data_IF_445588865942
#
_entry.id   IF_445588865942
#
_cell.length_a   1.000
_cell.length_b   1.000
_cell.length_c   1.000
_cell.angle_alpha   90.00
_cell.angle_beta   90.00
_cell.angle_gamma   90.00
#
_symmetry.space_group_name_H-M   'P 1'
#
loop_
_entity.id
_entity.type
_entity.pdbx_description
1 polymer ?
#
# COMPACT_ATOMS: atom_id res chain seq x y z
N UNK A 1 -3.37 44.06 -26.99
CA UNK A 1 -3.73 42.53 -26.42
C UNK A 1 -4.30 41.89 -26.93
N UNK A 2 -3.81 41.08 -27.85
CA UNK A 2 -4.72 40.12 -29.62
C UNK A 2 -5.88 39.46 -28.36
N UNK A 3 -7.02 38.88 -29.03
CA UNK A 3 -7.74 37.96 -28.78
C UNK A 3 -8.00 36.46 -28.49
N UNK A 4 -6.64 35.71 -28.85
CA UNK A 4 -6.00 34.60 -28.59
C UNK A 4 -5.32 34.75 -27.38
N UNK A 5 -5.20 35.58 -26.27
CA UNK A 5 -4.41 35.24 -24.89
C UNK A 5 -5.83 35.79 -23.98
N UNK A 6 -6.68 36.22 -24.42
CA UNK A 6 -8.10 36.16 -23.60
C UNK A 6 -8.86 34.92 -24.00
N UNK A 7 -8.84 34.65 -24.73
CA UNK A 7 -9.29 32.75 -24.99
C UNK A 7 -8.75 31.40 -24.13
N UNK A 8 -7.11 32.28 -24.68
CA UNK A 8 -5.99 30.91 -23.62
C UNK A 8 -6.76 31.17 -22.15
N UNK A 9 -6.52 32.60 -21.41
CA UNK A 9 -6.66 33.40 -20.43
C UNK A 9 -8.46 32.44 -19.58
N UNK A 10 -9.42 32.49 -20.21
CA UNK A 10 -10.57 31.84 -19.86
C UNK A 10 -10.61 30.09 -19.51
N UNK A 11 -9.91 29.97 -20.77
CA UNK A 11 -10.23 27.85 -20.77
C UNK A 11 -9.17 27.54 -19.46
N UNK A 12 -7.83 28.48 -19.17
CA UNK A 12 -7.36 27.57 -17.62
C UNK A 12 -8.06 28.22 -16.65
N UNK A 13 -8.95 29.75 -16.82
CA UNK A 13 -9.57 29.71 -15.58
C UNK A 13 -11.04 28.86 -15.08
N UNK A 14 -11.16 28.34 -16.50
CA UNK A 14 -12.22 27.77 -16.26
C UNK A 14 -11.85 25.74 -15.84
N UNK A 15 -11.16 26.03 -16.54
CA UNK A 15 -10.19 24.42 -15.96
C UNK A 15 -9.90 23.80 -14.60
N UNK A 16 -9.30 25.56 -14.45
CA UNK A 16 -9.07 25.71 -12.40
C UNK A 16 -10.04 25.52 -11.58
N UNK A 17 -11.15 26.53 -11.96
CA UNK A 17 -12.46 26.67 -11.18
C UNK A 17 -13.22 24.99 -11.67
N UNK A 18 -13.37 24.09 -12.72
CA UNK A 18 -14.26 22.97 -11.96
C UNK A 18 -12.90 21.83 -11.57
N UNK A 19 -11.72 22.14 -11.44
CA UNK A 19 -10.94 21.26 -10.53
C UNK A 19 -10.90 21.53 -9.11
N UNK A 20 -11.33 22.68 -8.45
CA UNK A 20 -11.53 23.60 -7.50
C UNK A 20 -12.92 23.17 -7.11
N UNK A 21 -14.02 22.77 -7.78
CA UNK A 21 -15.52 22.96 -7.03
C UNK A 21 -14.91 21.09 -6.57
N UNK A 22 -14.41 20.35 -7.44
CA UNK A 22 -14.29 19.22 -6.65
C UNK A 22 -13.27 18.16 -5.94
N UNK A 23 -12.53 19.76 -5.19
CA UNK A 23 -11.20 19.44 -4.84
C UNK A 23 -11.74 19.99 -2.70
N UNK A 24 -11.63 18.76 -2.03
CA UNK A 24 -11.25 19.17 -0.82
C UNK A 24 -10.04 20.06 -0.10
N UNK A 25 -10.21 21.35 0.19
CA UNK A 25 -9.63 22.73 0.30
C UNK A 25 -9.51 22.69 1.99
N UNK A 26 -8.37 22.37 2.80
CA UNK A 26 -7.95 22.93 4.01
C UNK A 26 -7.42 24.00 4.02
N UNK A 27 -7.63 25.01 4.94
CA UNK A 27 -6.40 26.07 5.43
C UNK A 27 -5.61 25.79 6.78
N UNK A 28 -4.17 26.42 6.65
CA UNK A 28 -3.29 25.56 7.68
C UNK A 28 -2.36 26.56 7.32
N UNK A 29 -1.57 26.34 8.41
CA UNK A 29 -0.54 27.24 8.61
C UNK A 29 1.09 26.88 7.78
N UNK A 30 0.87 26.63 6.61
CA UNK A 30 1.45 26.04 5.87
C UNK A 30 2.68 27.55 5.01
N UNK A 31 3.94 27.52 5.02
CA UNK A 31 4.37 27.97 3.80
C UNK A 31 4.18 27.99 2.50
N UNK A 32 3.74 26.83 1.58
CA UNK A 32 3.72 26.20 0.57
C UNK A 32 1.86 25.96 0.21
N UNK A 33 1.32 26.25 -0.98
CA UNK A 33 0.01 25.17 -1.28
C UNK A 33 0.41 23.48 -2.03
N UNK A 34 0.61 22.78 -1.07
CA UNK A 34 0.94 21.04 -1.30
C UNK A 34 -0.56 20.71 -1.81
N UNK A 35 0.21 19.59 -2.79
CA UNK A 35 -1.21 18.87 -3.75
C UNK A 35 -1.28 16.97 -3.05
N UNK A 36 -2.55 16.54 -2.86
CA UNK A 36 -3.00 15.68 -2.48
C UNK A 36 -3.76 14.97 -3.13
N UNK A 37 -3.29 13.74 -3.58
CA UNK A 37 -4.94 13.02 -4.64
C UNK A 37 -5.15 11.67 -3.68
N UNK A 38 -5.85 11.89 -2.60
CA UNK A 38 -6.62 10.58 -1.68
C UNK A 38 -7.24 9.46 -2.29
N UNK A 39 -6.64 8.10 -1.69
CA UNK A 39 -6.71 7.01 -1.90
C UNK A 39 -8.47 6.95 -3.07
N UNK A 40 -9.68 7.79 -2.66
CA UNK A 40 -10.51 7.91 -3.24
C UNK A 40 -10.85 8.64 -4.74
N UNK A 41 -9.81 9.19 -5.31
CA UNK A 41 -9.27 9.90 -6.19
C UNK A 41 -9.67 11.55 -6.03
N UNK A 42 -9.95 11.91 -4.51
CA UNK A 42 -10.32 13.85 -4.43
C UNK A 42 -8.92 14.39 -4.16
N UNK A 43 -9.02 15.60 -5.33
CA UNK A 43 -7.55 16.22 -4.51
C UNK A 43 -7.86 16.58 -3.57
N UNK A 44 -6.91 16.68 -2.54
CA UNK A 44 -6.78 17.53 -1.45
C UNK A 44 -5.54 18.57 -1.65
N UNK A 45 -6.32 19.99 -1.81
CA UNK A 45 -5.50 20.85 -1.37
C UNK A 45 -5.62 21.52 0.12
N UNK A 46 -3.89 21.87 0.82
CA UNK A 46 -4.17 22.45 1.91
C UNK A 46 -3.28 23.66 2.22
N UNK A 47 -3.86 25.31 1.70
CA UNK A 47 -3.59 26.15 1.72
C UNK A 47 -3.43 26.98 2.36
N UNK A 48 -2.68 27.96 2.61
CA UNK A 48 -1.59 28.85 3.80
C UNK A 48 -2.77 30.31 3.80
N UNK A 49 -3.14 30.34 5.16
CA UNK A 49 -4.40 31.54 5.58
C UNK A 49 -3.38 32.69 4.73
N UNK A 50 -4.35 33.68 3.97
CA UNK A 50 -3.92 34.25 3.12
C UNK A 50 -3.43 34.12 1.62
N UNK A 51 -3.73 33.03 0.67
CA UNK A 51 -3.49 32.48 -0.61
C UNK A 51 -5.17 33.35 -1.02
N UNK A 52 -4.52 34.01 -1.87
CA UNK A 52 -5.95 34.62 -2.77
C UNK A 52 -6.41 33.64 -3.44
N UNK A 53 -8.10 33.89 -4.10
CA UNK A 53 -8.42 32.86 -5.08
C UNK A 53 -7.67 32.64 -6.45
N UNK A 54 -7.25 34.24 -6.72
CA UNK A 54 -6.51 34.02 -7.90
C UNK A 54 -5.48 33.45 -8.63
N UNK A 55 -4.60 33.21 -7.10
CA UNK A 55 -3.19 32.55 -7.02
C UNK A 55 -4.01 31.52 -7.03
N UNK A 56 -4.84 30.89 -6.05
CA UNK A 56 -4.75 29.27 -6.14
C UNK A 56 -5.33 28.46 -7.48
N UNK A 57 -6.23 29.43 -8.03
CA UNK A 57 -6.78 29.55 -9.52
C UNK A 57 -5.17 28.90 -10.43
N UNK A 58 -4.75 30.05 -10.37
CA UNK A 58 -3.55 29.82 -11.54
C UNK A 58 -2.25 28.78 -10.74
N UNK A 59 -2.47 28.74 -10.00
CA UNK A 59 -0.96 27.70 -9.16
C UNK A 59 -2.00 26.02 -9.69
N UNK A 60 -3.29 25.74 -9.21
CA UNK A 60 -3.78 24.70 -10.07
C UNK A 60 -4.01 24.21 -11.37
N UNK A 61 -4.26 25.82 -12.20
CA UNK A 61 -4.01 25.18 -14.00
C UNK A 61 -2.60 25.21 -13.71
N UNK A 62 -1.78 25.74 -13.39
CA UNK A 62 -0.36 24.48 -13.88
C UNK A 62 -0.20 23.67 -13.79
N UNK A 63 -1.02 23.10 -12.54
CA UNK A 63 -0.83 21.94 -11.87
C UNK A 63 -1.70 20.70 -12.97
N UNK A 64 -3.05 20.90 -13.79
CA UNK A 64 -3.92 20.42 -14.20
C UNK A 64 -3.12 19.33 -14.72
N UNK A 65 -2.32 19.14 -15.67
CA UNK A 65 -1.80 17.98 -16.23
C UNK A 65 -1.49 16.79 -15.08
N UNK A 66 -0.94 17.29 -13.94
CA UNK A 66 -0.44 16.51 -12.92
C UNK A 66 -1.67 15.60 -12.12
N UNK A 67 -2.38 16.71 -11.67
CA UNK A 67 -3.76 16.50 -11.36
C UNK A 67 -4.61 15.63 -11.46
N UNK A 68 -5.25 15.19 -13.00
CA UNK A 68 -5.85 14.58 -14.03
C UNK A 68 -4.66 13.43 -14.09
N UNK A 69 -3.84 13.41 -14.21
CA UNK A 69 -2.87 12.31 -14.45
C UNK A 69 -2.72 11.13 -13.15
N UNK A 70 -2.74 12.09 -11.88
CA UNK A 70 -2.88 11.37 -10.30
C UNK A 70 -4.47 11.00 -9.93
N UNK A 71 -5.65 11.54 -10.66
CA UNK A 71 -6.41 11.09 -10.68
C UNK A 71 -7.00 10.04 -11.54
N UNK A 72 -6.66 10.17 -12.70
CA UNK A 72 -6.39 8.62 -13.79
C UNK A 72 -6.24 7.79 -13.12
N UNK A 73 -4.66 7.84 -12.72
CA UNK A 73 -3.96 6.76 -11.96
C UNK A 73 -4.33 6.31 -10.60
N UNK A 74 -4.79 7.22 -10.08
CA UNK A 74 -5.86 6.39 -8.47
C UNK A 74 -7.18 5.76 -9.17
N UNK A 75 -7.82 6.41 -10.26
CA UNK A 75 -9.06 5.52 -10.56
C UNK A 75 -8.74 4.67 -11.22
N UNK A 76 -7.61 4.29 -11.84
CA UNK A 76 -7.02 2.86 -12.64
C UNK A 76 -6.95 1.97 -11.39
N UNK A 77 -5.94 2.04 -10.43
CA UNK A 77 -5.31 1.93 -9.32
C UNK A 77 -5.99 1.11 -8.64
N UNK A 78 -7.50 1.68 -8.09
CA UNK A 78 -8.93 1.60 -7.53
C UNK A 78 -10.00 0.38 -8.29
N UNK A 79 -9.59 0.61 -9.86
CA UNK A 79 -9.88 -0.68 -10.66
C UNK A 79 -8.84 -1.58 -10.33
N UNK A 80 -7.73 -1.65 -10.21
CA UNK A 80 -6.73 -3.09 -10.51
C UNK A 80 -6.91 -3.76 -8.71
N UNK A 81 -7.27 -2.67 -7.63
CA UNK A 81 -6.81 -3.32 -6.45
C UNK A 81 -8.50 -2.62 -5.42
N UNK A 82 -9.45 -3.00 -5.76
CA UNK A 82 -10.73 -2.73 -5.02
C UNK A 82 -10.71 -3.00 -3.20
N UNK A 83 -10.84 -2.27 -2.55
CA UNK A 83 -10.85 -2.63 -1.00
C UNK A 83 -12.00 -3.34 -0.78
N UNK A 84 -11.58 -4.31 -0.17
CA UNK A 84 -12.86 -5.21 0.12
C UNK A 84 -14.15 -4.83 0.74
N UNK A 85 -15.40 -4.80 0.08
CA UNK A 85 -15.95 -4.55 0.36
C UNK A 85 -17.09 -5.16 1.39
N UNK A 86 -16.81 -6.75 1.36
CA UNK A 86 -17.17 -7.81 2.44
C UNK A 86 -18.86 -8.29 2.02
N UNK A 87 -18.95 -8.35 0.60
CA UNK A 87 -20.03 -8.98 -0.10
C UNK A 87 -19.87 -10.48 -0.26
N UNK A 88 -20.81 -10.84 -0.48
CA UNK A 88 -20.79 -12.66 -1.34
C UNK A 88 -20.48 -12.84 -2.06
N UNK A 89 -19.23 -13.85 -2.45
CA UNK A 89 -18.36 -14.23 -3.46
C UNK A 89 -17.77 -12.84 -4.11
N UNK A 90 -17.38 -11.78 -3.13
CA UNK A 90 -16.27 -11.02 -3.55
C UNK A 90 -14.77 -11.30 -3.74
N UNK A 91 -13.77 -11.46 -4.25
CA UNK A 91 -12.76 -11.97 -4.73
C UNK A 91 -11.71 -11.36 -4.45
N UNK A 92 -10.57 -11.85 -3.76
CA UNK A 92 -9.50 -11.12 -3.09
C UNK A 92 -8.20 -11.83 -3.29
N UNK A 93 -7.04 -11.73 -3.46
CA UNK A 93 -5.88 -12.33 -3.46
C UNK A 93 -5.69 -12.58 -1.45
N UNK A 94 -5.41 -14.10 -1.12
CA UNK A 94 -4.73 -14.34 -0.30
C UNK A 94 -3.16 -15.10 -0.97
N UNK A 95 -2.41 -15.04 -0.42
CA UNK A 95 -0.85 -15.08 -0.51
C UNK A 95 -0.72 -15.44 -1.80
N UNK A 96 -0.76 -14.32 -2.30
CA UNK A 96 -1.21 -14.63 -3.96
C UNK A 96 -1.64 -15.02 -4.54
N UNK A 97 -2.59 -15.90 -4.52
CA UNK A 97 -3.85 -17.05 -5.24
C UNK A 97 -5.15 -15.89 -4.99
N UNK A 98 -6.37 -16.49 -6.14
CA UNK A 98 -7.35 -16.23 -5.63
C UNK A 98 -7.99 -16.76 -4.85
N UNK A 99 -8.87 -15.76 -3.71
CA UNK A 99 -9.82 -16.26 -2.82
C UNK A 99 -10.83 -15.44 -2.64
N UNK A 100 -12.08 -16.42 -2.96
CA UNK A 100 -13.93 -15.67 -2.91
C UNK A 100 -14.13 -16.06 -1.27
N UNK A 101 -14.74 -15.29 -0.90
CA UNK A 101 -15.53 -14.51 0.47
C UNK A 101 -16.57 -15.09 -0.37
N UNK A 102 -17.12 -16.05 0.92
CA UNK A 102 -18.48 -16.70 1.42
C UNK A 102 -19.30 -16.11 2.69
N UNK A 103 -20.50 -15.74 2.65
CA UNK A 103 -20.71 -15.31 3.85
C UNK A 103 -21.86 -16.58 4.44
N UNK A 104 -21.89 -16.65 5.76
CA UNK A 104 -22.87 -17.57 6.74
C UNK A 104 -23.29 -17.03 7.71
N UNK A 105 -24.31 -17.48 8.17
CA UNK A 105 -24.99 -16.96 9.63
C UNK A 105 -23.72 -17.28 10.48
N UNK A 106 -24.29 -16.28 11.67
CA UNK A 106 -23.27 -16.36 13.05
C UNK A 106 -21.72 -15.69 12.77
N UNK A 107 -20.97 -16.41 13.71
CA UNK A 107 -19.66 -15.40 13.79
C UNK A 107 -18.53 -16.64 13.39
N UNK A 108 -17.33 -16.01 13.16
CA UNK A 108 -16.22 -16.80 13.11
C UNK A 108 -15.61 -16.75 11.06
N UNK A 109 -14.51 -17.26 11.36
CA UNK A 109 -13.76 -17.49 10.06
C UNK A 109 -13.59 -19.21 9.76
N UNK A 110 -13.03 -19.64 8.33
CA UNK A 110 -13.02 -20.66 8.06
C UNK A 110 -12.05 -20.94 6.65
N UNK A 111 -10.89 -20.81 6.40
CA UNK A 111 -10.48 -21.40 5.07
C UNK A 111 -10.61 -22.62 4.92
N UNK A 112 -11.44 -22.84 3.72
CA UNK A 112 -11.83 -24.25 3.05
C UNK A 112 -11.31 -24.35 1.70
N UNK A 113 -11.32 -25.41 0.49
CA UNK A 113 -10.61 -25.88 -0.93
C UNK A 113 -9.37 -24.86 -0.84
N UNK A 114 -8.30 -25.51 0.28
CA UNK A 114 -6.81 -24.88 -0.12
C UNK A 114 -6.75 -23.50 0.37
N UNK A 115 -6.87 -22.70 0.77
CA UNK A 115 -7.55 -20.94 0.65
C UNK A 115 -7.75 -20.53 -0.25
N UNK A 116 -8.55 -20.98 -1.63
CA UNK A 116 -9.31 -20.22 -2.22
C UNK A 116 -10.68 -20.05 -1.67
N UNK A 117 -11.58 -20.39 -0.86
CA UNK A 117 -12.54 -20.10 -0.15
C UNK A 117 -12.63 -20.01 1.19
N UNK A 118 -12.59 -18.10 1.55
CA UNK A 118 -12.34 -17.75 2.68
C UNK A 118 -14.58 -17.76 3.51
N UNK A 119 -14.53 -18.58 3.90
CA UNK A 119 -16.28 -18.32 4.79
C UNK A 119 -15.91 -17.44 6.41
N UNK A 120 -16.74 -16.79 5.99
CA UNK A 120 -16.85 -15.37 6.91
C UNK A 120 -18.40 -15.56 7.51
N UNK A 121 -18.40 -15.33 8.86
CA UNK A 121 -19.86 -14.94 9.75
C UNK A 121 -20.52 -13.70 9.12
N UNK A 122 -21.51 -13.12 9.35
CA UNK A 122 -21.82 -11.64 8.84
C UNK A 122 -22.20 -10.78 9.75
N UNK A 123 -22.21 -11.61 11.43
CA UNK A 123 -21.65 -10.64 12.06
C UNK A 123 -20.32 -10.25 12.58
N UNK A 124 -19.39 -10.72 11.27
CA UNK A 124 -17.78 -10.38 11.50
C UNK A 124 -17.64 -9.08 11.13
N UNK A 125 -16.97 -8.44 11.91
CA UNK A 125 -16.32 -6.90 10.86
C UNK A 125 -15.12 -6.83 9.96
N UNK A 126 -14.52 -5.79 9.77
CA UNK A 126 -13.87 -5.88 9.26
C UNK A 126 -12.52 -5.53 9.37
N UNK A 127 -12.56 -4.95 10.80
CA UNK A 127 -11.64 -5.17 12.11
C UNK A 127 -11.01 -6.69 12.67
N UNK A 128 -12.22 -7.46 12.85
CA UNK A 128 -12.24 -9.12 12.86
C UNK A 128 -11.28 -9.90 12.02
N UNK A 129 -11.82 -9.62 10.68
CA UNK A 129 -11.25 -9.93 9.36
C UNK A 129 -9.63 -9.67 9.33
N UNK A 130 -9.11 -8.16 9.55
CA UNK A 130 -8.13 -7.87 9.74
C UNK A 130 -6.98 -8.81 10.55
N UNK A 131 -7.61 -9.18 11.85
CA UNK A 131 -6.98 -9.93 12.60
C UNK A 131 -6.75 -11.30 12.44
N UNK A 132 -7.86 -11.98 11.83
CA UNK A 132 -7.90 -13.31 10.99
C UNK A 132 -6.83 -13.27 10.14
N UNK A 133 -6.79 -11.98 9.47
CA UNK A 133 -5.67 -12.17 8.24
C UNK A 133 -4.20 -11.87 8.55
N UNK A 134 -3.86 -11.47 9.42
CA UNK A 134 -2.79 -10.69 10.06
C UNK A 134 -2.29 -12.65 11.18
N UNK A 135 -3.19 -13.22 11.32
CA UNK A 135 -3.00 -14.79 12.37
C UNK A 135 -2.67 -15.94 11.20
N UNK A 136 -3.01 -15.18 9.91
CA UNK A 136 -2.47 -16.57 8.87
C UNK A 136 -1.32 -16.28 8.35
N UNK A 137 -0.89 -14.87 8.27
CA UNK A 137 0.24 -14.47 7.77
C UNK A 137 1.63 -14.23 8.92
N UNK A 138 0.79 -14.50 10.14
CA UNK A 138 2.13 -14.80 11.46
C UNK A 138 2.40 -16.02 10.89
N UNK A 139 2.12 -17.15 10.84
CA UNK A 139 1.74 -17.99 10.56
C UNK A 139 2.70 -18.43 9.57
N UNK A 140 2.66 -18.05 8.49
CA UNK A 140 3.58 -18.07 7.36
C UNK A 140 4.95 -17.60 7.61
N UNK A 141 4.89 -16.36 8.35
CA UNK A 141 6.23 -15.25 8.60
C UNK A 141 7.33 -16.39 10.22
N UNK A 142 6.11 -16.91 10.58
CA UNK A 142 7.03 -17.98 11.67
C UNK A 142 7.90 -18.79 10.91
N UNK A 143 7.00 -19.55 9.74
CA UNK A 143 7.52 -21.07 9.22
C UNK A 143 8.83 -20.51 8.35
N UNK A 144 8.92 -19.10 7.66
CA UNK A 144 9.58 -18.71 6.72
C UNK A 144 11.37 -18.11 7.66
N UNK A 145 10.58 -17.65 8.70
CA UNK A 145 11.56 -17.09 9.78
C UNK A 145 12.63 -18.00 10.15
N UNK A 146 11.62 -18.86 11.20
CA UNK A 146 12.48 -20.54 11.33
C UNK A 146 13.83 -21.16 10.50
N UNK A 147 13.38 -20.92 8.96
CA UNK A 147 13.84 -21.58 8.10
C UNK A 147 15.09 -20.69 7.75
N UNK A 148 14.95 -19.41 7.30
CA UNK A 148 15.83 -18.85 7.12
C UNK A 148 16.97 -17.98 8.05
N UNK A 149 16.72 -18.35 8.87
CA UNK A 149 17.22 -18.00 10.64
C UNK A 149 18.38 -18.93 10.81
N UNK A 150 17.64 -20.51 10.61
CA UNK A 150 18.70 -21.52 10.41
C UNK A 150 19.54 -21.59 9.57
N UNK A 151 19.32 -21.47 7.95
CA UNK A 151 19.97 -21.10 6.79
C UNK A 151 21.11 -20.22 7.21
N UNK A 152 21.04 -19.35 7.39
CA UNK A 152 21.69 -17.77 7.79
C UNK A 152 22.27 -17.83 8.91
N UNK A 153 22.04 -19.27 9.89
CA UNK A 153 22.77 -19.37 11.08
C UNK A 153 22.64 -17.85 12.27
N UNK A 154 21.39 -18.03 12.44
CA UNK A 154 21.07 -16.67 13.03
C UNK A 154 19.95 -17.59 14.32
N UNK A 155 19.98 -16.62 15.35
CA UNK A 155 19.26 -16.80 16.85
C UNK A 155 17.92 -16.18 16.29
N UNK A 156 16.91 -17.24 16.16
CA UNK A 156 15.48 -16.80 16.01
C UNK A 156 15.29 -15.26 16.87
N UNK A 157 15.25 -14.18 15.94
CA UNK A 157 14.60 -12.74 16.27
C UNK A 157 13.44 -13.27 17.00
N UNK A 158 13.46 -11.91 17.49
CA UNK A 158 11.56 -10.92 17.92
C UNK A 158 10.85 -11.12 16.70
N UNK A 159 10.02 -11.79 16.60
CA UNK A 159 8.66 -11.07 15.10
C UNK A 159 7.74 -10.37 15.43
N UNK A 160 7.43 -9.51 15.17
CA UNK A 160 6.48 -8.61 14.79
C UNK A 160 5.64 -8.64 13.93
N UNK A 161 3.98 -8.65 13.75
CA UNK A 161 3.07 -8.51 12.80
C UNK A 161 2.54 -7.36 13.27
N UNK A 162 2.74 -6.01 12.09
CA UNK A 162 2.07 -4.86 12.47
C UNK A 162 0.60 -4.31 11.66
N UNK A 163 -0.34 -3.14 11.76
CA UNK A 163 -0.94 -2.97 10.82
C UNK A 163 -0.38 -1.69 9.73
N UNK A 164 0.90 -1.36 10.20
CA UNK A 164 1.79 -0.71 9.44
C UNK A 164 1.28 -0.81 7.84
N UNK A 165 1.71 0.57 6.88
CA UNK A 165 1.60 0.62 5.93
C UNK A 165 2.40 1.12 5.03
N UNK A 166 3.28 1.81 5.46
CA UNK A 166 4.40 2.62 5.30
C UNK A 166 5.28 1.81 4.18
N UNK A 167 6.06 0.46 5.26
CA UNK A 167 7.06 -0.10 4.85
C UNK A 167 6.50 -1.66 4.43
N UNK A 168 6.96 -2.46 4.13
CA UNK A 168 6.89 -4.15 3.83
C UNK A 168 7.52 -5.04 5.33
N UNK A 169 8.28 -4.32 5.76
CA UNK A 169 9.44 -4.90 7.14
C UNK A 169 9.47 -3.68 7.44
N UNK A 170 11.03 -3.92 8.73
CA UNK A 170 11.68 -3.58 9.29
C UNK A 170 12.74 -3.95 10.34
N UNK A 171 13.65 -3.84 10.40
CA UNK A 171 14.84 -3.87 11.59
C UNK A 171 15.15 -3.29 12.18
N UNK A 172 15.36 -3.51 13.39
CA UNK A 172 16.00 -2.52 14.24
C UNK A 172 17.09 -2.91 14.67
N UNK A 173 17.59 -1.57 15.92
CA UNK A 173 19.09 -1.53 16.34
C UNK A 173 19.62 -3.00 16.97
N UNK A 174 18.37 -3.55 18.26
CA UNK A 174 17.84 -4.36 18.71
C UNK A 174 17.98 -6.11 18.54
N UNK A 175 17.58 -6.20 16.68
CA UNK A 175 17.49 -7.31 16.08
C UNK A 175 16.32 -7.89 16.19
N UNK A 176 14.84 -6.95 16.69
CA UNK A 176 13.86 -7.23 16.12
C UNK A 176 13.38 -6.41 15.06
N UNK A 177 13.12 -8.11 14.27
CA UNK A 177 12.07 -7.43 12.88
C UNK A 177 10.33 -7.50 13.07
N UNK A 178 9.85 -6.88 12.53
CA UNK A 178 8.46 -6.41 12.29
C UNK A 178 8.36 -6.88 10.34
N UNK A 179 7.02 -6.52 10.20
CA UNK A 179 6.30 -7.30 9.56
C UNK A 179 5.19 -6.47 8.86
N UNK A 180 4.76 -5.60 7.67
CA UNK A 180 3.36 -5.35 7.38
C UNK A 180 2.31 -6.12 7.28
N UNK A 181 1.03 -5.74 7.44
CA UNK A 181 -0.11 -7.32 7.25
C UNK A 181 -0.72 -7.30 6.13
N UNK A 182 -0.35 -6.05 5.52
CA UNK A 182 -0.86 -6.34 3.54
C UNK A 182 0.24 -7.82 3.21
N UNK A 183 1.01 -7.96 3.35
CA UNK A 183 1.98 -9.10 2.86
C UNK A 183 0.87 -10.39 2.81
N UNK A 184 -0.01 -10.36 3.45
CA UNK A 184 -0.96 -11.35 3.55
C UNK A 184 -1.50 -12.03 2.02
N UNK A 185 -1.78 -10.78 1.41
CA UNK A 185 -2.02 -10.78 -0.26
C UNK A 185 -1.12 -10.62 -1.02
N UNK A 186 -0.04 -10.82 -0.55
CA UNK A 186 1.69 -10.82 -1.40
C UNK A 186 1.47 -12.67 -1.53
N UNK A 187 2.10 -12.62 -2.89
CA UNK A 187 3.04 -14.21 -3.13
C UNK A 187 3.53 -14.87 -1.94
N UNK A 188 3.45 -15.86 -1.71
CA UNK A 188 4.43 -16.49 -0.43
C UNK A 188 6.27 -16.59 -0.43
N UNK A 189 6.64 -16.56 -1.84
CA UNK A 189 7.85 -16.12 -2.32
C UNK A 189 8.34 -14.39 -2.27
N UNK A 190 7.21 -13.93 -2.53
CA UNK A 190 7.60 -12.46 -1.91
C UNK A 190 7.56 -12.27 -0.58
N UNK A 191 6.83 -12.70 -0.22
CA UNK A 191 7.09 -12.62 1.47
C UNK A 191 8.24 -13.00 2.01
N UNK A 192 8.89 -14.24 1.59
CA UNK A 192 10.02 -14.43 1.81
C UNK A 192 11.11 -14.00 1.40
N UNK A 193 11.00 -13.38 0.78
CA UNK A 193 12.21 -12.20 -0.07
C UNK A 193 12.01 -11.38 0.71
N UNK A 194 11.13 -10.68 1.79
CA UNK A 194 10.51 -9.52 2.70
C UNK A 194 11.59 -10.26 4.16
N UNK A 195 11.15 -11.39 4.46
CA UNK A 195 11.64 -12.22 5.54
C UNK A 195 12.74 -12.23 5.33
N UNK A 196 14.01 -12.79 4.50
CA UNK A 196 15.19 -13.02 4.32
C UNK A 196 16.01 -11.48 4.58
N UNK A 197 15.61 -10.49 3.90
CA UNK A 197 15.85 -8.81 3.47
C UNK A 197 16.31 -8.37 4.91
N UNK A 198 14.67 -8.89 5.97
CA UNK A 198 14.99 -8.27 7.37
C UNK A 198 16.47 -9.11 8.20
N UNK A 199 15.47 -10.46 7.94
CA UNK A 199 17.13 -11.03 8.44
C UNK A 199 18.40 -11.18 8.29
N UNK A 200 18.52 -10.73 7.18
CA UNK A 200 19.90 -10.19 6.84
C UNK A 200 20.64 -9.04 7.43
N UNK A 201 19.12 -8.00 7.98
CA UNK A 201 19.63 -6.39 8.53
C UNK A 201 19.97 -6.87 10.04
N UNK A 202 19.54 -8.03 10.72
CA UNK A 202 20.43 -8.25 11.91
C UNK A 202 22.03 -8.16 11.71
N UNK A 203 22.79 -8.42 10.64
CA UNK A 203 24.30 -8.54 10.50
C UNK A 203 24.38 -7.12 9.74
N UNK A 204 23.66 -6.80 8.74
CA UNK A 204 24.24 -5.67 8.34
C UNK A 204 23.18 -4.52 7.94
N UNK A 205 23.00 -3.52 9.22
CA UNK A 205 21.59 -2.72 8.65
C UNK A 205 21.90 -1.35 7.34
N UNK A 206 22.82 -1.66 6.70
CA UNK A 206 23.27 -1.13 5.37
C UNK A 206 23.05 -2.11 3.82
N UNK A 207 22.30 -1.54 3.36
CA UNK A 207 22.29 -2.02 2.25
C UNK A 207 23.52 -1.89 0.86
N UNK A 208 24.41 -2.35 1.55
CA UNK A 208 25.83 -2.58 0.74
C UNK A 208 26.00 -3.84 0.10
N UNK A 209 27.45 -3.91 -0.71
CA UNK A 209 27.50 -4.81 -1.27
C UNK A 209 27.18 -6.44 -0.67
N UNK A 210 27.55 -6.54 0.88
CA UNK A 210 28.14 -7.29 1.66
C UNK A 210 26.57 -7.69 1.92
N UNK A 211 25.42 -6.94 1.97
CA UNK A 211 24.17 -7.53 2.26
C UNK A 211 23.39 -7.75 1.17
N UNK A 212 23.64 -7.35 -0.56
CA UNK A 212 22.98 -8.37 -1.25
C UNK A 212 23.62 -9.18 -1.37
N UNK A 213 24.68 -9.60 -1.02
CA UNK A 213 25.69 -11.00 -1.41
C UNK A 213 24.80 -11.90 -0.42
N UNK A 214 24.79 -11.34 0.93
CA UNK A 214 23.95 -12.26 1.61
C UNK A 214 22.65 -12.61 1.52
N UNK A 215 21.74 -11.53 1.00
CA UNK A 215 19.97 -11.83 0.25
C UNK A 215 20.82 -13.07 -0.74
N UNK A 216 21.45 -12.39 -1.93
CA UNK A 216 21.75 -13.39 -3.11
C UNK A 216 21.89 -15.06 -2.68
N UNK A 217 22.44 -14.84 -1.51
CA UNK A 217 23.16 -16.89 -1.27
C UNK A 217 21.72 -17.41 -0.64
N UNK A 218 20.97 -16.42 0.06
CA UNK A 218 19.69 -17.61 0.34
C UNK A 218 18.38 -17.88 -0.86
N UNK A 219 18.76 -16.72 -1.39
CA UNK A 219 17.72 -16.44 -2.70
C UNK A 219 17.69 -15.53 -3.71
N UNK A 220 18.52 -16.70 -4.70
CA UNK A 220 19.32 -16.19 -5.55
C UNK A 220 18.50 -15.18 -6.81
N UNK A 221 17.02 -15.74 -6.66
CA UNK A 221 15.78 -14.81 -7.37
C UNK A 221 15.89 -13.42 -6.76
N UNK A 222 16.02 -13.02 -5.84
CA UNK A 222 15.44 -12.03 -5.05
C UNK A 222 15.14 -10.66 -5.86
N UNK A 223 15.84 -10.44 -7.07
CA UNK A 223 15.49 -9.07 -8.00
C UNK A 223 14.26 -9.63 -8.45
N UNK A 224 13.52 -10.33 -9.22
CA UNK A 224 12.64 -11.14 -9.66
C UNK A 224 11.36 -10.54 -8.37
N UNK A 225 11.56 -10.78 -7.03
CA UNK A 225 10.46 -10.89 -6.28
C UNK A 225 10.86 -9.35 -5.66
N UNK A 226 11.55 -8.28 -5.52
CA UNK A 226 11.93 -7.11 -5.10
C UNK A 226 10.85 -6.14 -6.25
N UNK A 227 11.26 -7.14 -7.55
CA UNK A 227 10.56 -6.31 -8.53
C UNK A 227 9.15 -6.35 -8.37
N UNK A 228 8.68 -7.40 -8.38
CA UNK A 228 6.75 -7.62 -8.12
C UNK A 228 6.68 -7.02 -6.48
N UNK A 229 6.98 -6.79 -5.71
CA UNK A 229 6.70 -5.46 -4.79
C UNK A 229 7.12 -4.12 -5.41
N UNK A 230 8.04 -3.84 -6.02
CA UNK A 230 7.53 -2.31 -6.47
C UNK A 230 6.49 -2.25 -7.75
N UNK A 231 6.27 -3.38 -8.05
CA UNK A 231 5.06 -3.20 -8.86
C UNK A 231 3.91 -2.97 -8.58
N UNK A 232 3.72 -3.88 -7.06
CA UNK A 232 2.74 -4.05 -6.70
C UNK A 232 2.51 -3.48 -4.85
N UNK A 233 3.51 -2.25 -5.12
CA UNK A 233 3.08 -1.18 -3.48
C UNK A 233 2.11 -1.03 -3.30
N UNK A 234 1.01 -1.24 -3.96
CA UNK A 234 -0.67 -0.59 -3.93
C UNK A 234 -1.42 -1.76 -2.69
N UNK A 235 -0.76 -3.57 -3.03
CA UNK A 235 -0.80 -4.42 -1.92
C UNK A 235 -1.21 -3.77 -0.64
N UNK A 236 -0.59 -2.62 -0.05
CA UNK A 236 0.16 -2.15 1.23
C UNK A 236 -1.62 -1.47 1.39
N UNK A 237 -2.36 -0.78 0.46
CA UNK A 237 -3.73 -0.10 0.76
C UNK A 237 -4.87 -1.41 0.43
N UNK A 238 -4.20 -2.45 0.46
CA UNK A 238 -5.36 -3.55 0.31
C UNK A 238 -6.44 -3.63 1.69
N UNK A 239 -7.65 -3.50 1.98
CA UNK A 239 -8.34 -3.36 2.86
C UNK A 239 -8.10 -2.23 4.15
#
# INVERSE_FOLDING_TARGET
>A
MTLVNVLCYNRKAMVAESILKNARIIQSFRRSIGFEVVEDGTLVLRVPYGVSRQELERVVAKKEKWITGAQARVRREREEHPTLRLEEGEQFLLFGKPCTLRLRAGKGFALEEGESLLVMGREETRESLARFLISLLRDVIRSQVERYAAQLQLPLPVVKCSRARKRWGYCNWKGEIGFSWPLVFCPREVIAYVVVHELCHIRNMSHNKAFWKSVAQVLPDYRERENWLKAHRKVMSTL
#
